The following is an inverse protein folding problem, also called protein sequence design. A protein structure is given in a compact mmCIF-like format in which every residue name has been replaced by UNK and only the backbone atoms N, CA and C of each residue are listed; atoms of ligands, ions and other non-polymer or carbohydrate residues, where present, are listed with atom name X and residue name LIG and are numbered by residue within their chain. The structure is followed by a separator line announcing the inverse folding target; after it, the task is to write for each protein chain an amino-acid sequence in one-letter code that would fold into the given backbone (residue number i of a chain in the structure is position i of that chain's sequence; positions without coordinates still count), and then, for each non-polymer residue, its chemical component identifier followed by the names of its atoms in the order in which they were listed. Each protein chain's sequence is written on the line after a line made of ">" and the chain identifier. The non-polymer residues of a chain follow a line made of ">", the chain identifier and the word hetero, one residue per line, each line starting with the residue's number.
data_IF_200802638291
#
_entry.id   IF_200802638291
#
_cell.length_a   1.000
_cell.length_b   1.000
_cell.length_c   1.000
_cell.angle_alpha   90.00
_cell.angle_beta   90.00
_cell.angle_gamma   90.00
#
_symmetry.space_group_name_H-M   'P 1'
#
loop_
_entity.id
_entity.type
_entity.pdbx_description
1 polymer ?
#
# COMPACT_ATOMS: atom_id res chain seq x y z
N UNK A 1 -0.27 9.89 8.70
CA UNK A 1 -0.47 8.52 9.40
C UNK A 1 -1.76 7.39 8.54
N UNK A 2 -2.85 8.25 8.89
CA UNK A 2 -4.25 6.95 8.76
C UNK A 2 -3.78 6.08 7.31
N UNK A 3 -3.70 6.65 6.23
CA UNK A 3 -3.11 6.46 5.05
C UNK A 3 -2.03 5.25 4.78
N UNK A 4 -0.75 6.34 5.16
CA UNK A 4 0.21 5.01 5.27
C UNK A 4 0.22 3.82 5.84
N UNK A 5 -0.69 4.00 7.17
CA UNK A 5 -0.63 2.43 7.97
C UNK A 5 -1.89 1.40 7.32
N UNK A 6 -3.08 2.07 7.02
CA UNK A 6 -3.84 1.82 5.75
C UNK A 6 -3.46 0.83 4.54
N UNK A 7 -2.06 1.45 3.95
CA UNK A 7 -1.34 0.96 2.72
C UNK A 7 -0.29 0.25 3.43
N UNK A 8 -0.25 -0.03 4.36
CA UNK A 8 0.73 -1.10 5.14
C UNK A 8 -0.06 -2.35 5.14
N UNK A 9 -1.33 -1.96 5.51
CA UNK A 9 -1.86 -2.90 5.96
C UNK A 9 -2.66 -3.75 4.42
N UNK A 10 -2.48 -2.56 3.79
CA UNK A 10 -3.28 -3.50 2.43
C UNK A 10 -1.96 -4.95 1.86
N UNK A 11 -0.83 -4.51 2.00
CA UNK A 11 0.20 -5.04 1.58
C UNK A 11 0.16 -6.21 2.60
N UNK A 12 0.24 -6.27 3.60
CA UNK A 12 0.14 -7.49 4.74
C UNK A 12 -1.17 -8.67 4.28
N UNK A 13 -2.52 -7.85 3.58
CA UNK A 13 -3.42 -8.68 3.50
C UNK A 13 -3.00 -9.25 2.08
N UNK A 14 -2.66 -8.61 1.13
CA UNK A 14 -2.06 -8.98 -0.15
C UNK A 14 -0.96 -10.27 0.38
N UNK A 15 -0.23 -10.47 0.73
CA UNK A 15 0.83 -11.32 1.39
C UNK A 15 0.12 -12.30 1.43
N UNK A 16 -0.34 -11.97 2.33
CA UNK A 16 -1.17 -13.69 2.95
C UNK A 16 -0.70 -14.38 4.12
N UNK A 17 0.66 -14.15 3.94
CA UNK A 17 1.47 -15.61 4.90
C UNK A 17 1.67 -15.37 6.14
N UNK A 18 1.27 -13.71 7.10
CA UNK A 18 2.02 -13.74 8.21
C UNK A 18 3.48 -13.57 7.97
N UNK A 19 3.98 -13.17 9.18
CA UNK A 19 5.72 -12.93 9.25
C UNK A 19 5.83 -11.53 9.16
N UNK A 20 4.75 -10.91 9.06
CA UNK A 20 5.66 -9.26 8.01
C UNK A 20 6.32 -7.93 8.66
N UNK A 21 7.63 -8.05 8.93
CA UNK A 21 7.66 -6.81 9.07
C UNK A 21 7.97 -5.28 8.99
N UNK A 22 6.57 -4.61 9.38
CA UNK A 22 6.10 -3.67 8.70
C UNK A 22 7.36 -2.49 7.96
N UNK A 23 8.81 -2.55 8.62
CA UNK A 23 8.98 -1.84 9.20
C UNK A 23 10.46 -2.25 7.87
N UNK A 24 11.04 -3.30 8.07
CA UNK A 24 11.92 -3.72 6.89
C UNK A 24 11.26 -4.48 5.35
N UNK A 25 10.14 -4.74 5.76
CA UNK A 25 10.06 -5.61 4.08
C UNK A 25 8.72 -4.45 3.44
N UNK A 26 8.34 -3.48 3.96
CA UNK A 26 7.49 -3.30 3.29
C UNK A 26 8.14 -1.73 2.96
N UNK A 27 8.00 -0.73 1.67
CA UNK A 27 8.75 0.49 1.64
C UNK A 27 7.75 1.41 0.61
N UNK A 28 7.24 1.84 1.29
CA UNK A 28 6.37 3.08 0.06
C UNK A 28 7.33 4.02 -0.17
N UNK A 29 7.14 5.14 -1.31
CA UNK A 29 7.66 5.78 -2.35
C UNK A 29 7.22 6.97 -1.71
N UNK A 30 7.74 7.93 -1.68
CA UNK A 30 7.39 9.84 -1.81
C UNK A 30 6.20 9.62 -2.49
N UNK A 31 5.42 10.20 -2.14
CA UNK A 31 4.10 10.77 -3.55
C UNK A 31 3.23 12.22 -2.35
N UNK A 32 2.78 12.91 -3.69
CA UNK A 32 2.06 14.16 -3.20
C UNK A 32 0.57 13.52 -2.67
N UNK A 33 -0.03 13.79 -1.77
CA UNK A 33 -1.11 13.83 -0.98
C UNK A 33 -2.06 14.65 -1.63
N UNK A 34 -2.95 13.23 -2.54
CA UNK A 34 -4.57 13.99 -2.90
C UNK A 34 -5.31 13.80 -2.07
N UNK A 35 -6.92 13.91 -2.79
CA UNK A 35 -8.44 13.09 -2.39
C UNK A 35 -7.83 11.90 -2.74
N UNK A 36 -7.72 11.58 -4.04
CA UNK A 36 -7.49 9.97 -4.60
C UNK A 36 -6.32 9.99 -5.38
N UNK A 37 -6.04 8.85 -5.43
CA UNK A 37 -4.88 8.29 -6.95
C UNK A 37 -4.24 7.43 -6.06
N UNK A 38 -2.60 7.76 -6.97
CA UNK A 38 -1.78 6.37 -6.75
C UNK A 38 -0.27 6.28 -6.32
N UNK A 39 0.33 5.34 -5.48
CA UNK A 39 1.52 5.51 -5.08
C UNK A 39 2.98 4.09 -5.71
N UNK A 40 3.80 4.16 -5.53
CA UNK A 40 4.43 3.12 -6.07
C UNK A 40 4.96 2.81 -4.32
N UNK A 41 5.36 1.33 -4.22
CA UNK A 41 5.16 0.59 -3.10
C UNK A 41 6.20 -0.58 -3.75
N UNK A 42 6.80 -1.32 -2.51
CA UNK A 42 7.72 -2.34 -2.49
C UNK A 42 7.25 -3.66 -1.15
N UNK A 43 7.01 -5.01 -1.41
CA UNK A 43 6.89 -5.59 -0.50
C UNK A 43 8.65 -6.50 -0.78
N UNK A 44 9.08 -6.29 -0.21
CA UNK A 44 10.61 -6.64 0.04
C UNK A 44 11.37 -6.19 -1.18
N UNK A 45 11.55 -7.36 -2.62
CA UNK A 45 12.08 -6.32 -3.80
C UNK A 45 10.62 -6.71 -4.95
N UNK A 46 9.45 -6.70 -4.64
CA UNK A 46 8.51 -6.85 -5.17
C UNK A 46 7.51 -5.40 -5.49
N UNK A 47 8.33 -4.89 -6.61
CA UNK A 47 7.47 -3.67 -6.69
C UNK A 47 5.31 -3.81 -6.70
N UNK A 48 5.26 -3.18 -6.16
CA UNK A 48 3.49 -2.66 -5.98
C UNK A 48 3.26 -1.65 -6.31
N UNK A 49 1.78 -1.67 -6.24
CA UNK A 49 0.82 -0.18 -6.69
C UNK A 49 -0.26 0.05 -5.95
N UNK A 50 0.13 1.09 -4.94
CA UNK A 50 -0.98 1.38 -3.84
C UNK A 50 -2.10 2.24 -4.49
N UNK A 51 -3.19 2.01 -4.79
CA UNK A 51 -4.33 2.82 -4.80
C UNK A 51 -4.98 3.37 -3.68
N UNK A 52 -5.45 4.61 -3.65
CA UNK A 52 -6.09 5.26 -2.50
C UNK A 52 -7.01 5.98 -3.00
N UNK A 53 -7.97 6.61 -1.91
CA UNK A 53 -8.62 7.66 -1.44
C UNK A 53 -9.09 8.31 -0.16
N UNK A 54 -9.77 9.43 0.15
CA UNK A 54 -9.43 9.91 1.17
C UNK A 54 -11.00 10.40 1.04
N UNK A 55 -11.87 10.13 1.69
CA UNK A 55 -13.46 10.02 2.23
C UNK A 55 -12.38 11.30 3.55
N UNK A 56 -14.16 11.95 3.72
CA UNK A 56 -14.02 13.06 4.80
C UNK A 56 -13.35 12.49 6.71
N UNK A 57 -14.21 11.23 7.03
CA UNK A 57 -13.17 10.67 8.34
C UNK A 57 -12.19 8.97 7.74
N UNK A 58 -12.25 8.43 6.85
CA UNK A 58 -12.10 7.13 6.41
C UNK A 58 -10.85 7.37 5.08
N UNK A 59 -9.92 6.86 5.23
CA UNK A 59 -9.60 6.41 4.38
C UNK A 59 -9.42 4.62 3.55
N UNK A 60 -9.56 4.72 1.67
CA UNK A 60 -9.19 2.92 1.37
C UNK A 60 -7.94 3.37 0.96
N UNK A 61 -7.16 2.35 0.86
CA UNK A 61 -6.17 2.01 0.37
C UNK A 61 -6.35 0.44 -0.30
N UNK A 62 -5.65 0.13 -1.60
CA UNK A 62 -5.49 -1.60 -1.87
C UNK A 62 -4.36 -1.58 -2.97
N UNK A 63 -4.04 -2.79 -3.14
CA UNK A 63 -3.16 -3.48 -3.43
C UNK A 63 -3.25 -3.76 -5.17
N UNK A 64 -3.22 -3.01 -5.91
CA UNK A 64 -3.23 -3.66 -7.77
C UNK A 64 -2.07 -4.39 -8.25
N UNK A 65 -2.12 -5.93 -8.56
CA UNK A 65 -1.45 -6.26 -8.92
C UNK A 65 -1.73 -6.81 -10.20
N UNK A 66 -1.32 -6.93 -11.55
CA UNK A 66 -1.29 -7.22 -12.81
C UNK A 66 -1.04 -8.59 -12.52
N UNK A 67 -2.41 -9.63 -12.68
CA UNK A 67 -2.00 -11.06 -13.08
C UNK A 67 -0.65 -11.36 -14.55
N UNK A 68 0.38 -12.05 -13.88
CA UNK A 68 1.04 -12.12 -14.55
C UNK A 68 0.70 -13.01 -15.90
N UNK A 69 0.24 -12.56 -17.17
CA UNK A 69 -0.01 -13.41 -18.24
C UNK A 69 0.63 -14.73 -18.21
#
# INVERSE_FOLDING_TARGET
>A
LTLLWSSKEAIFKWWGNGDVDFSKMIRLEKFEMQGKGFFKASFQETPLQIEYEMFDKLCLAWVITVAAN
#
